data_IF_005233338355
#
_entry.id   IF_005233338355
#
_cell.length_a   1.000
_cell.length_b   1.000
_cell.length_c   1.000
_cell.angle_alpha   90.00
_cell.angle_beta   90.00
_cell.angle_gamma   90.00
#
_symmetry.space_group_name_H-M   'P 1'
#
loop_
_entity.id
_entity.type
_entity.pdbx_description
1 polymer ?
#
# COMPACT_ATOMS: atom_id res chain seq x y z
N UNK A 1 -12.06 -2.90 4.51
CA UNK A 1 -12.02 -1.73 4.41
C UNK A 1 -11.52 -1.85 2.51
N UNK A 2 -11.81 -2.60 1.86
CA UNK A 2 -11.61 -2.31 0.38
C UNK A 2 -12.30 -1.39 0.11
N UNK A 3 -13.73 -1.22 -0.02
CA UNK A 3 -14.47 -0.25 -0.67
C UNK A 3 -13.97 1.29 -0.56
N UNK A 4 -13.47 1.75 1.08
CA UNK A 4 -12.97 2.93 1.52
C UNK A 4 -11.34 3.58 0.63
N UNK A 5 -10.76 2.35 0.12
CA UNK A 5 -9.43 2.58 -0.31
C UNK A 5 -9.34 2.47 -1.25
N UNK A 6 -10.56 1.82 -2.17
CA UNK A 6 -10.57 1.82 -3.54
C UNK A 6 -11.32 3.00 -4.07
N UNK A 7 -11.83 4.36 -2.77
CA UNK A 7 -12.31 5.84 -3.19
C UNK A 7 -12.15 6.70 -3.05
N UNK A 8 -10.75 6.86 -2.43
CA UNK A 8 -10.49 7.79 -1.83
C UNK A 8 -10.17 9.03 -2.86
N UNK A 9 -9.65 8.42 -4.32
CA UNK A 9 -9.71 9.73 -5.30
C UNK A 9 -10.64 10.32 -5.05
N UNK A 10 -12.12 10.15 -4.83
CA UNK A 10 -13.30 10.84 -5.01
C UNK A 10 -13.72 11.76 -3.80
N UNK A 11 -12.82 11.60 -2.87
CA UNK A 11 -12.22 12.79 -2.08
C UNK A 11 -11.87 14.52 -2.30
N UNK A 12 -13.20 15.13 -2.32
CA UNK A 12 -13.24 16.66 -2.64
C UNK A 12 -11.91 17.24 -2.10
N UNK A 13 -11.51 18.06 -2.87
CA UNK A 13 -10.35 19.24 -2.42
C UNK A 13 -8.72 18.20 -2.03
N UNK A 14 -8.92 16.88 -2.04
CA UNK A 14 -7.53 15.52 -1.98
C UNK A 14 -6.59 16.23 -2.90
N UNK A 15 -5.32 16.52 -2.51
CA UNK A 15 -4.25 17.12 -3.72
C UNK A 15 -3.79 15.53 -4.33
N UNK A 16 -2.98 16.00 -5.54
CA UNK A 16 -2.58 14.59 -6.17
C UNK A 16 -1.66 14.13 -5.79
N UNK A 17 -0.52 14.49 -4.77
CA UNK A 17 -0.07 13.59 -3.90
C UNK A 17 -0.85 13.26 -2.61
N UNK A 18 -1.05 12.40 -2.04
CA UNK A 18 -1.52 11.99 -0.46
C UNK A 18 -0.87 10.83 -0.34
N UNK A 19 -0.99 10.48 0.97
CA UNK A 19 -0.50 9.41 2.13
C UNK A 19 -1.66 8.77 2.17
N UNK A 20 -1.73 7.36 2.29
CA UNK A 20 -2.95 6.45 2.97
C UNK A 20 -2.46 5.79 3.77
N UNK A 21 -3.08 5.84 5.39
CA UNK A 21 -2.52 5.48 6.28
C UNK A 21 -3.23 4.17 6.70
N UNK A 22 -3.07 3.04 7.07
CA UNK A 22 -3.57 1.77 7.59
C UNK A 22 -3.91 2.62 9.67
N UNK A 23 -4.65 2.00 10.28
CA UNK A 23 -4.95 2.35 11.22
C UNK A 23 -3.46 1.97 12.32
N UNK A 24 -3.22 0.71 11.79
CA UNK A 24 -1.70 0.07 12.61
C UNK A 24 -0.35 0.64 11.98
N UNK A 25 0.07 2.22 11.57
CA UNK A 25 0.60 2.92 11.08
C UNK A 25 0.74 3.96 11.45
N UNK A 26 2.03 4.76 12.34
CA UNK A 26 1.88 5.72 12.89
C UNK A 26 3.08 6.46 12.62
N UNK A 27 3.86 7.73 12.31
CA UNK A 27 4.45 8.58 12.48
C UNK A 27 5.04 9.08 13.81
N UNK A 28 6.48 9.14 13.78
CA UNK A 28 7.06 9.16 15.34
C UNK A 28 8.37 10.33 15.77
N UNK A 29 8.73 10.40 14.02
CA UNK A 29 9.76 11.36 14.13
C UNK A 29 9.48 12.76 12.90
N UNK A 30 9.39 13.86 12.47
CA UNK A 30 9.17 14.65 11.26
C UNK A 30 9.69 13.98 10.63
N UNK A 31 8.69 13.90 9.61
CA UNK A 31 8.50 13.98 7.78
C UNK A 31 8.46 14.72 7.40
N UNK A 32 9.13 14.72 5.62
CA UNK A 32 9.09 15.98 4.65
C UNK A 32 8.27 15.16 4.16
N UNK A 33 7.62 16.20 3.19
CA UNK A 33 7.16 15.71 1.68
C UNK A 33 7.88 14.86 0.39
N UNK A 34 9.47 15.35 0.98
CA UNK A 34 10.37 14.86 -0.07
C UNK A 34 10.76 13.18 0.44
N UNK A 35 10.19 12.69 1.87
CA UNK A 35 10.40 11.69 2.40
C UNK A 35 9.40 10.03 1.93
N UNK A 36 8.17 10.87 0.91
CA UNK A 36 7.77 9.96 0.32
C UNK A 36 6.96 10.80 -0.83
N UNK A 37 7.53 11.36 -1.71
CA UNK A 37 7.14 11.93 -2.88
C UNK A 37 8.65 12.48 -3.39
N UNK A 38 9.12 11.94 -4.36
CA UNK A 38 9.74 13.26 -5.27
C UNK A 38 9.89 13.15 -6.69
N UNK A 39 10.32 13.92 -7.91
CA UNK A 39 10.12 14.56 -9.03
C UNK A 39 8.58 14.12 -9.75
N UNK A 40 7.67 14.00 -8.60
CA UNK A 40 6.33 13.54 -9.18
C UNK A 40 6.01 11.98 -8.98
N UNK A 41 6.81 11.46 -8.15
CA UNK A 41 6.65 9.85 -7.87
C UNK A 41 6.89 9.58 -6.84
N UNK A 42 5.81 8.48 -6.28
CA UNK A 42 5.87 7.88 -4.99
C UNK A 42 7.18 7.16 -4.67
N UNK A 43 7.24 7.43 -3.37
CA UNK A 43 8.72 6.50 -2.63
C UNK A 43 8.33 5.71 -1.76
N UNK A 44 8.48 4.18 -2.22
CA UNK A 44 7.76 3.05 -1.17
C UNK A 44 8.74 1.96 -1.88
N UNK A 45 9.26 0.92 -1.23
CA UNK A 45 9.78 -0.18 -1.49
C UNK A 45 8.83 -1.27 -2.00
N UNK A 46 9.37 -1.87 -3.39
CA UNK A 46 8.32 -2.47 -4.12
C UNK A 46 9.13 -4.38 -3.97
N UNK A 47 8.49 -4.88 -3.25
CA UNK A 47 9.36 -6.43 -3.80
C UNK A 47 9.02 -7.35 -4.68
N UNK A 48 9.45 -8.12 -5.37
CA UNK A 48 9.07 -9.36 -5.94
C UNK A 48 8.52 -10.67 -5.30
N UNK A 49 7.28 -11.88 -5.11
CA UNK A 49 7.29 -12.65 -4.82
C UNK A 49 6.59 -13.82 -6.03
N UNK A 50 7.02 -14.95 -5.33
CA UNK A 50 6.38 -15.85 -6.47
C UNK A 50 5.52 -16.65 -5.56
N UNK A 51 5.70 -17.23 -4.68
CA UNK A 51 4.57 -18.41 -4.14
C UNK A 51 3.41 -17.25 -3.26
N UNK A 52 2.14 -17.89 -3.23
CA UNK A 52 1.06 -17.23 -2.50
C UNK A 52 0.63 -18.60 -1.20
N UNK A 53 1.00 -17.70 -0.20
CA UNK A 53 0.73 -19.42 1.00
C UNK A 53 -0.39 -18.51 1.85
N UNK A 54 -0.90 -17.37 1.56
CA UNK A 54 -2.00 -16.71 2.27
C UNK A 54 -3.15 -16.18 1.67
N UNK A 55 -3.91 -15.76 2.18
CA UNK A 55 -5.16 -14.95 1.52
C UNK A 55 -4.41 -13.38 1.28
N UNK A 56 -3.60 -13.15 2.13
CA UNK A 56 -3.22 -11.53 1.96
C UNK A 56 -2.64 -11.50 0.74
N UNK A 57 -1.69 -12.56 0.08
CA UNK A 57 -1.31 -12.87 -0.51
C UNK A 57 -1.54 -13.06 -1.94
N UNK A 58 -2.52 -13.72 -1.72
CA UNK A 58 -3.39 -13.89 -2.56
C UNK A 58 -4.17 -12.77 -3.38
N UNK A 59 -4.93 -11.65 -2.35
CA UNK A 59 -5.20 -10.14 -2.40
C UNK A 59 -3.62 -9.55 -3.31
N UNK A 60 -2.95 -9.80 -2.63
CA UNK A 60 -2.04 -8.82 -3.59
C UNK A 60 -1.43 -8.97 -5.10
N UNK A 61 -1.49 -10.37 -5.12
CA UNK A 61 -1.55 -11.12 -6.70
C UNK A 61 -2.77 -10.80 -7.71
N UNK A 62 -3.91 -10.96 -6.98
CA UNK A 62 -5.13 -10.35 -7.70
C UNK A 62 -5.54 -8.95 -8.02
N UNK A 63 -5.01 -8.43 -7.40
CA UNK A 63 -4.21 -7.04 -7.16
C UNK A 63 -3.24 -6.06 -8.15
N UNK A 64 -1.72 -6.90 -8.53
CA UNK A 64 -1.29 -7.17 -9.30
C UNK A 64 -1.46 -7.51 -10.99
N UNK A 65 -2.29 -8.19 -11.02
CA UNK A 65 -3.04 -8.73 -12.33
C UNK A 65 -3.72 -7.99 -12.90
N UNK A 66 -4.79 -7.20 -12.15
CA UNK A 66 -5.60 -6.11 -12.49
C UNK A 66 -5.15 -4.71 -12.77
N UNK A 67 -3.82 -4.63 -12.29
CA UNK A 67 -2.65 -3.25 -12.64
C UNK A 67 -2.05 -3.69 -14.14
N UNK A 68 -1.80 -5.43 -14.22
CA UNK A 68 -1.30 -5.19 -15.36
C UNK A 68 -2.13 -5.18 -16.83
N UNK A 69 -3.50 -5.86 -16.45
CA UNK A 69 -4.60 -5.67 -17.19
C UNK A 69 -5.04 -4.27 -17.57
N UNK A 70 -4.78 -3.56 -16.48
CA UNK A 70 -5.16 -1.56 -17.07
C UNK A 70 -4.13 -1.54 -17.91
N UNK A 71 -2.81 -1.83 -18.15
CA UNK A 71 -1.74 -1.53 -19.17
C UNK A 71 -2.11 -2.15 -20.31
N UNK A 72 -2.70 -2.83 -20.30
CA UNK A 72 -2.80 -4.17 -21.48
C UNK A 72 -1.79 -4.72 -21.79
N UNK A 73 -1.21 -5.45 -20.40
CA UNK A 73 0.07 -5.62 -20.27
C UNK A 73 -0.42 -7.44 -19.78
N UNK A 74 0.62 -8.32 -20.20
CA UNK A 74 0.64 -9.90 -19.50
C UNK A 74 1.07 -10.20 -17.99
N UNK A 75 0.37 -10.19 -17.13
CA UNK A 75 1.09 -10.29 -15.91
C UNK A 75 1.97 -11.58 -15.91
N UNK A 76 3.28 -10.52 -15.37
CA UNK A 76 4.20 -11.66 -14.61
C UNK A 76 4.22 -12.71 -13.49
N UNK A 77 4.73 -14.05 -13.72
CA UNK A 77 4.45 -14.91 -12.88
C UNK A 77 4.90 -14.59 -11.37
N UNK A 78 5.82 -13.38 -11.19
CA UNK A 78 5.94 -12.82 -10.32
C UNK A 78 5.38 -11.22 -10.00
N UNK A 79 4.52 -11.66 -8.71
CA UNK A 79 3.93 -10.42 -8.48
C UNK A 79 4.73 -9.22 -7.31
N UNK A 80 3.50 -8.11 -7.75
CA UNK A 80 4.86 -7.20 -6.34
C UNK A 80 4.14 -6.91 -5.02
N UNK A 81 5.06 -7.04 -4.14
CA UNK A 81 4.37 -6.77 -2.53
C UNK A 81 5.30 -5.49 -2.28
N UNK A 82 4.29 -4.60 -1.77
CA UNK A 82 4.99 -3.28 -1.57
C UNK A 82 5.12 -3.30 0.11
N UNK A 83 6.00 -2.42 0.52
CA UNK A 83 6.67 -2.43 1.96
C UNK A 83 5.23 -2.15 2.70
N UNK A 84 4.68 -2.87 3.94
CA UNK A 84 3.52 -2.59 5.03
C UNK A 84 3.66 -1.17 5.51
N UNK A 85 3.35 -0.25 5.05
CA UNK A 85 3.55 1.23 5.75
C UNK A 85 2.65 2.02 4.89
N UNK A 86 2.71 3.60 5.07
CA UNK A 86 1.94 4.48 4.89
C UNK A 86 2.36 4.80 3.20
N UNK A 87 1.13 4.79 2.19
CA UNK A 87 0.98 4.37 1.11
C UNK A 87 1.10 5.68 0.21
N UNK A 88 2.17 6.20 -0.48
CA UNK A 88 2.05 7.15 -1.39
C UNK A 88 1.62 7.07 -2.95
N UNK A 89 0.61 7.85 -2.91
CA UNK A 89 -0.85 7.85 -4.04
C UNK A 89 -0.54 9.28 -4.68
N UNK A 90 -1.12 8.84 -5.97
CA UNK A 90 -0.76 10.33 -7.13
C UNK A 90 -2.12 9.73 -7.48
N UNK A 91 -3.12 10.91 -7.28
CA UNK A 91 -4.47 11.08 -7.69
C UNK A 91 -5.23 10.59 -9.14
N UNK A 92 -4.27 11.54 -9.85
CA UNK A 92 -4.53 10.94 -10.75
C UNK A 92 -4.05 9.54 -12.18
N UNK A 93 -3.21 9.02 -11.25
CA UNK A 93 -3.13 7.31 -11.51
C UNK A 93 -4.11 6.50 -11.00
N UNK A 94 -4.29 6.83 -10.15
CA UNK A 94 -5.43 6.49 -8.75
C UNK A 94 -7.16 6.11 -9.68
N UNK A 95 -7.22 7.30 -10.57
CA UNK A 95 -8.33 7.55 -11.04
C UNK A 95 -8.16 6.94 -12.31
N UNK A 96 -6.87 6.86 -13.22
CA UNK A 96 -6.89 6.54 -14.29
C UNK A 96 -6.75 4.90 -14.36
N UNK A 97 -6.25 3.81 -13.17
CA UNK A 97 -6.89 2.52 -12.98
C UNK A 97 -8.33 2.22 -12.58
N UNK A 98 -8.59 3.20 -11.64
CA UNK A 98 -10.30 2.92 -11.39
C UNK A 98 -10.76 3.23 -12.29
N UNK A 99 -10.49 3.92 -13.46
CA UNK A 99 -11.77 4.13 -14.38
C UNK A 99 -11.40 2.85 -15.60
N UNK A 100 -10.00 2.74 -15.81
CA UNK A 100 -9.61 1.20 -16.58
C UNK A 100 -10.58 0.29 -16.44
N UNK A 101 -10.33 0.15 -14.91
CA UNK A 101 -10.80 -1.55 -14.51
C UNK A 101 -12.03 -1.50 -13.37
N UNK A 102 -13.08 -0.21 -13.54
CA UNK A 102 -14.03 0.24 -12.21
C UNK A 102 -14.89 -1.32 -12.49
N UNK A 103 -15.55 -1.91 -12.69
CA UNK A 103 -15.59 -3.21 -13.26
C UNK A 103 -15.51 -4.39 -12.27
N UNK A 104 -14.14 -4.62 -12.46
CA UNK A 104 -13.59 -5.26 -12.06
C UNK A 104 -13.28 -4.98 -10.34
N UNK A 105 -13.45 -3.99 -10.28
CA UNK A 105 -12.51 -3.15 -9.09
C UNK A 105 -13.65 -3.09 -7.99
N UNK A 106 -15.37 -2.93 -8.73
CA UNK A 106 -16.43 -2.87 -7.79
C UNK A 106 -16.99 -4.33 -7.92
N UNK A 107 -16.85 -5.27 -8.65
CA UNK A 107 -17.10 -7.00 -8.45
C UNK A 107 -15.91 -7.27 -7.50
N UNK A 108 -15.01 -6.88 -7.23
CA UNK A 108 -14.25 -7.76 -5.87
C UNK A 108 -14.46 -6.91 -4.41
N UNK A 109 -15.17 -6.42 -4.33
CA UNK A 109 -15.96 -5.72 -2.90
C UNK A 109 -16.49 -6.78 -2.40
N UNK A 110 -16.61 -7.20 -1.43
CA UNK A 110 -17.67 -7.59 -0.25
C UNK A 110 -17.68 -7.40 0.87
N UNK A 111 -18.47 -7.72 1.47
CA UNK A 111 -18.52 -7.52 2.69
C UNK A 111 -17.90 -8.04 3.92
N UNK A 112 -16.95 -9.11 3.48
CA UNK A 112 -16.16 -9.50 4.61
C UNK A 112 -15.20 -9.78 3.60
N UNK A 113 -14.34 -10.15 4.59
CA UNK A 113 -11.84 -10.40 3.54
C UNK A 113 -12.77 -11.63 2.90
N UNK A 114 -12.34 -11.57 1.49
CA UNK A 114 -11.89 -13.30 0.95
C UNK A 114 -11.03 -13.16 -0.28
N UNK A 115 -10.21 -13.58 -0.65
CA UNK A 115 -9.27 -14.32 -1.50
C UNK A 115 -9.90 -13.37 -2.81
N UNK A 116 -10.93 -13.51 -3.46
CA UNK A 116 -11.56 -12.49 -4.36
C UNK A 116 -10.84 -10.63 -4.28
N UNK A 117 -11.02 -10.46 -3.34
CA UNK A 117 -10.97 -9.10 -3.10
C UNK A 117 -9.33 -8.65 -3.58
N UNK A 118 -9.73 -6.98 -4.15
CA UNK A 118 -8.41 -6.69 -4.52
C UNK A 118 -8.01 -5.19 -3.15
N UNK A 119 -7.03 -4.78 -3.13
CA UNK A 119 -6.65 -3.61 -1.95
C UNK A 119 -6.03 -2.57 -2.81
N UNK A 120 -5.57 -1.64 -1.86
CA UNK A 120 -4.84 -0.34 -2.33
C UNK A 120 -3.42 -0.53 -2.83
N UNK A 121 -2.85 -1.83 -2.80
CA UNK A 121 -1.46 -2.22 -3.50
C UNK A 121 -2.16 -2.32 -5.02
N UNK A 122 -3.15 -2.33 -5.61
CA UNK A 122 -3.26 -2.31 -7.11
C UNK A 122 -3.24 -0.85 -7.83
N UNK A 123 -3.23 0.03 -7.06
CA UNK A 123 -2.90 1.66 -6.77
C UNK A 123 -1.18 1.68 -7.47
N UNK A 124 -0.03 1.23 -6.23
CA UNK A 124 1.41 0.96 -6.31
C UNK A 124 1.67 0.17 -7.52
N UNK A 125 0.96 -1.18 -7.43
CA UNK A 125 1.23 -2.08 -8.68
C UNK A 125 1.24 -1.03 -10.10
N UNK A 126 0.31 -0.75 -10.19
CA UNK A 126 0.18 0.23 -11.77
C UNK A 126 0.82 0.86 -11.60
N UNK A 127 1.26 2.38 -10.61
CA UNK A 127 2.39 3.23 -10.57
C UNK A 127 3.88 2.75 -10.99
N UNK A 128 3.82 1.60 -10.08
CA UNK A 128 5.35 1.04 -10.45
C UNK A 128 5.42 0.21 -11.83
N UNK A 129 4.07 -0.02 -12.72
CA UNK A 129 4.39 -0.49 -13.81
C UNK A 129 4.66 0.25 -14.58
N UNK A 130 4.14 1.71 -14.52
CA UNK A 130 4.35 3.10 -14.97
C UNK A 130 5.75 3.81 -14.80
N UNK A 131 6.64 3.68 -13.76
CA UNK A 131 7.69 4.01 -13.77
C UNK A 131 7.27 5.32 -12.91
N UNK A 132 6.32 5.41 -11.52
CA UNK A 132 5.88 6.47 -10.92
C UNK A 132 6.34 6.04 -9.66
N UNK A 133 6.84 4.78 -9.24
CA UNK A 133 7.52 4.87 -7.94
C UNK A 133 8.85 4.75 -8.13
N UNK A 134 9.60 5.63 -6.92
CA UNK A 134 11.11 5.38 -6.73
C UNK A 134 10.85 3.97 -5.83
N UNK A 135 11.44 2.98 -6.07
CA UNK A 135 11.94 1.39 -5.08
C UNK A 135 12.55 2.09 -3.97
N UNK A 136 12.49 2.66 -2.79
CA UNK A 136 13.11 2.84 -2.45
C UNK A 136 12.58 2.44 -0.63
N UNK A 137 13.02 1.90 0.70
CA UNK A 137 12.57 1.46 1.72
C UNK A 137 12.39 3.26 2.47
N UNK A 138 11.19 3.23 2.91
CA UNK A 138 10.78 4.32 3.96
C UNK A 138 11.30 3.50 5.30
N UNK A 139 11.63 4.63 6.12
CA UNK A 139 12.02 4.51 7.28
C UNK A 139 11.28 3.91 8.51
N UNK A 140 10.97 2.68 8.10
CA UNK A 140 9.66 1.98 9.53
C UNK A 140 10.61 0.77 10.31
N UNK A 141 10.00 0.70 11.79
CA UNK A 141 10.03 -0.22 12.74
C UNK A 141 8.91 -0.47 12.67
N UNK A 142 8.66 -2.40 12.36
CA UNK A 142 7.57 -3.20 12.85
C UNK A 142 7.52 -3.40 14.27
N UNK A 143 5.79 -3.81 14.87
CA UNK A 143 6.13 -4.57 16.43
C UNK A 143 5.34 -5.36 16.20
N UNK A 144 4.90 -6.41 16.75
CA UNK A 144 3.84 -7.62 16.42
C UNK A 144 3.24 -7.68 17.99
N UNK A 145 2.13 -7.16 18.68
CA UNK A 145 1.80 -6.99 19.48
C UNK A 145 1.94 -8.12 20.71
N UNK A 146 1.64 -9.30 19.84
CA UNK A 146 1.18 -10.88 21.12
C UNK A 146 3.07 -10.96 20.86
N UNK A 147 4.01 -10.59 20.49
CA UNK A 147 5.34 -10.88 20.55
C UNK A 147 5.97 -10.03 21.28
N UNK A 148 5.99 -8.82 21.45
CA UNK A 148 6.76 -7.82 21.63
C UNK A 148 6.32 -7.08 23.12
N UNK A 149 7.19 -6.62 24.07
CA UNK A 149 6.84 -6.33 25.27
C UNK A 149 6.36 -4.96 25.29
N UNK A 150 5.39 -4.94 26.32
CA UNK A 150 5.01 -3.54 26.33
C UNK A 150 5.92 -2.38 27.22
N UNK A 151 7.03 -2.97 27.85
CA UNK A 151 8.42 -1.98 27.62
C UNK A 151 9.50 -1.19 26.84
N UNK A 152 9.62 -2.82 25.89
CA UNK A 152 10.18 -2.54 24.41
C UNK A 152 9.14 -1.41 23.63
N UNK A 153 8.13 -1.78 23.45
CA UNK A 153 7.30 -0.68 22.46
C UNK A 153 7.27 0.63 23.17
N UNK A 154 7.15 0.82 24.63
CA UNK A 154 7.64 2.32 25.18
C UNK A 154 8.71 2.79 24.61
N UNK A 155 10.13 2.31 25.22
CA UNK A 155 11.31 3.14 25.06
C UNK A 155 11.65 3.23 23.58
N UNK A 156 10.50 2.40 22.79
CA UNK A 156 11.04 2.58 21.24
C UNK A 156 10.00 3.93 21.04
N UNK A 157 8.89 3.97 21.51
CA UNK A 157 7.97 5.46 21.41
C UNK A 157 8.49 6.87 21.70
N UNK A 158 9.37 6.85 23.03
CA UNK A 158 10.04 7.38 23.81
C UNK A 158 11.22 7.87 23.29
N UNK A 159 11.93 7.11 22.46
CA UNK A 159 13.62 7.74 21.93
C UNK A 159 13.42 6.37 20.60
N UNK A 160 12.08 7.24 19.42
CA UNK A 160 12.05 6.55 17.87
C UNK A 160 13.49 6.40 17.27
N UNK A 161 13.73 5.25 16.77
CA UNK A 161 14.99 5.58 16.00
C UNK A 161 14.26 5.39 13.90
N UNK A 162 13.25 5.48 13.81
CA UNK A 162 12.65 5.27 12.84
C UNK A 162 11.66 6.40 12.56
N UNK A 163 11.60 6.90 11.56
CA UNK A 163 10.19 8.07 11.34
C UNK A 163 8.70 7.26 11.76
N UNK A 164 8.20 6.27 10.97
CA UNK A 164 7.35 5.53 10.90
C UNK A 164 6.97 3.97 11.72
N UNK A 165 6.32 3.81 12.59
CA UNK A 165 6.37 2.35 13.02
C UNK A 165 4.51 1.57 12.31
N UNK A 166 4.99 0.49 12.44
CA UNK A 166 3.71 -0.10 12.21
C UNK A 166 3.75 -1.53 13.36
N UNK A 167 2.68 -1.09 14.33
CA UNK A 167 2.01 -1.84 15.38
C UNK A 167 0.32 -3.07 15.33
N UNK A 168 1.03 -3.87 15.06
CA UNK A 168 -0.15 -4.62 14.64
C UNK A 168 -0.47 -6.26 14.78
N UNK A 169 -1.56 -6.59 14.93
CA UNK A 169 -1.68 -8.26 15.68
C UNK A 169 -0.93 -8.83 15.10
N UNK A 170 -0.25 -10.51 15.62
CA UNK A 170 0.38 -11.59 15.04
C UNK A 170 -1.07 -11.63 14.38
N UNK A 171 -1.68 -12.17 13.47
CA UNK A 171 -2.55 -13.41 12.82
C UNK A 171 -2.11 -14.64 12.26
#
# INVERSE_FOLDING_TARGET
>A
CNPIEMHLHNIEGLDEEYLYFNDDIFPLLPCKPTDFFRDGKGVIRMSRHLFVFDMFKQICRNSNRVAYAALGRRPSPLFLRPQHVCTPMLKSEVQAVYNAKREEIIGSMTTTRSAKNLNQYLFLDYMYLKGKIINERLSKKHFSVGVVSANKLRKFIEQPTHKLTCVNDVQ
#
